data_IF_001514922239
#
_entry.id   IF_001514922239
#
_cell.length_a   1.000
_cell.length_b   1.000
_cell.length_c   1.000
_cell.angle_alpha   90.00
_cell.angle_beta   90.00
_cell.angle_gamma   90.00
#
_symmetry.space_group_name_H-M   'P 1'
#
loop_
_entity.id
_entity.type
_entity.pdbx_description
1 polymer ?
#
# COMPACT_ATOMS: atom_id res chain seq x y z
N UNK A 1 14.76 -2.84 -17.53
CA UNK A 1 14.35 -3.21 -16.52
C UNK A 1 13.42 -2.82 -15.53
N UNK A 2 12.14 -3.58 -16.04
CA UNK A 2 11.05 -3.49 -15.65
C UNK A 2 10.59 -2.72 -14.58
N UNK A 3 11.03 -1.77 -12.99
CA UNK A 3 10.49 -1.77 -11.94
C UNK A 3 8.73 -2.02 -11.72
N UNK A 4 8.29 -2.99 -10.36
CA UNK A 4 7.32 -2.92 -10.38
C UNK A 4 7.11 -2.34 -8.96
N UNK A 5 6.49 -1.45 -8.23
CA UNK A 5 5.88 -1.18 -7.42
C UNK A 5 4.46 -1.32 -7.06
N UNK A 6 4.33 -1.69 -5.31
CA UNK A 6 2.72 -2.42 -4.86
C UNK A 6 2.85 -1.16 -3.63
N UNK A 7 1.59 -0.16 -4.28
CA UNK A 7 0.87 0.32 -3.28
C UNK A 7 0.26 -0.14 -2.50
N UNK A 8 0.16 0.07 -0.90
CA UNK A 8 -0.62 -0.60 0.14
C UNK A 8 -1.75 0.50 0.92
N UNK A 9 -2.77 0.02 0.76
CA UNK A 9 -3.36 1.51 1.14
C UNK A 9 -4.30 1.13 2.53
N UNK A 10 -3.71 1.33 3.65
CA UNK A 10 -4.71 1.90 4.47
C UNK A 10 -6.20 2.97 4.40
N UNK A 11 -7.42 2.90 4.27
CA UNK A 11 -8.09 4.09 4.47
C UNK A 11 -9.43 3.84 5.26
N UNK A 12 -10.26 4.72 5.50
CA UNK A 12 -11.81 4.63 5.96
C UNK A 12 -12.49 5.74 5.09
N UNK A 13 -11.87 6.63 4.79
CA UNK A 13 -12.39 7.61 3.98
C UNK A 13 -11.98 8.02 2.52
N UNK A 14 -11.08 7.24 2.37
CA UNK A 14 -10.43 7.14 0.66
C UNK A 14 -9.83 8.46 0.44
N UNK A 15 -9.21 9.26 1.58
CA UNK A 15 -8.03 10.21 1.35
C UNK A 15 -6.93 9.60 1.06
N UNK A 16 -6.51 8.53 1.63
CA UNK A 16 -5.01 7.82 1.08
C UNK A 16 -5.36 6.76 0.15
N UNK A 17 -6.15 6.71 -0.46
CA UNK A 17 -6.51 6.01 -2.26
C UNK A 17 -6.09 7.18 -3.19
N UNK A 18 -6.84 8.50 -3.08
CA UNK A 18 -6.60 9.45 -3.67
C UNK A 18 -4.94 9.62 -3.83
N UNK A 19 -4.46 9.58 -2.67
CA UNK A 19 -2.93 9.91 -2.64
C UNK A 19 -2.02 8.56 -3.34
N UNK A 20 -2.45 7.52 -3.06
CA UNK A 20 -2.05 6.20 -3.86
C UNK A 20 -2.26 6.44 -5.61
N UNK A 21 -3.69 6.69 -6.20
CA UNK A 21 -3.58 7.07 -7.35
C UNK A 21 -2.98 7.96 -7.75
N UNK A 22 -2.54 9.49 -7.00
CA UNK A 22 -1.68 10.18 -7.55
C UNK A 22 -0.14 9.68 -8.08
N UNK A 23 0.25 8.95 -6.73
CA UNK A 23 1.73 7.98 -7.13
C UNK A 23 1.67 7.41 -8.10
N UNK A 24 0.44 6.10 -7.92
CA UNK A 24 0.50 5.48 -9.38
C UNK A 24 0.96 5.69 -10.66
N UNK A 25 -0.17 7.08 -10.88
CA UNK A 25 0.15 7.49 -11.83
C UNK A 25 1.54 8.03 -12.15
N UNK A 26 1.84 8.98 -11.40
CA UNK A 26 3.71 9.40 -11.47
C UNK A 26 3.98 8.38 -11.99
N UNK A 27 4.04 6.68 -11.45
CA UNK A 27 4.91 5.99 -11.65
C UNK A 27 4.99 5.34 -12.79
N UNK A 28 3.36 4.74 -13.20
CA UNK A 28 2.82 4.35 -14.91
C UNK A 28 3.25 5.53 -15.75
N UNK A 29 3.73 6.56 -15.76
CA UNK A 29 3.88 7.95 -16.72
C UNK A 29 5.45 7.86 -16.55
N UNK A 30 6.74 7.02 -15.56
CA UNK A 30 7.41 6.77 -16.41
C UNK A 30 8.04 5.32 -16.61
N UNK A 31 7.04 4.73 -16.90
CA UNK A 31 7.00 3.27 -17.66
C UNK A 31 7.41 2.07 -16.47
N UNK A 32 6.98 2.47 -15.42
CA UNK A 32 6.43 1.14 -14.50
C UNK A 32 5.46 1.02 -14.35
N UNK A 33 5.58 -0.76 -13.77
CA UNK A 33 4.17 -1.20 -13.27
C UNK A 33 4.14 -1.12 -12.10
N UNK A 34 2.78 -0.80 -11.83
CA UNK A 34 2.26 -0.48 -10.39
C UNK A 34 0.48 -1.25 -10.34
N UNK A 35 0.95 -2.06 -8.85
CA UNK A 35 0.06 -2.60 -8.21
C UNK A 35 -1.03 -1.43 -7.19
N UNK A 36 -2.27 -1.96 -6.91
CA UNK A 36 -2.36 -1.18 -5.55
C UNK A 36 -3.41 -2.13 -4.99
N UNK A 37 -3.30 -2.39 -3.31
CA UNK A 37 -3.73 -3.24 -2.87
C UNK A 37 -4.61 -2.14 -1.95
N UNK A 38 -5.72 -2.11 -2.19
CA UNK A 38 -6.13 -1.62 -0.68
C UNK A 38 -7.20 -2.46 0.06
N UNK A 39 -6.89 -3.46 0.44
CA UNK A 39 -6.98 -4.91 1.65
C UNK A 39 -5.25 -5.45 1.60
N UNK A 40 -4.70 -5.37 1.80
CA UNK A 40 -3.37 -5.61 1.45
C UNK A 40 -2.83 -6.88 2.53
N UNK A 41 -2.36 -7.59 1.66
CA UNK A 41 -2.29 -9.05 2.67
C UNK A 41 -1.02 -9.55 1.64
N UNK A 42 -0.05 -10.10 3.05
CA UNK A 42 1.36 -10.86 2.64
C UNK A 42 1.57 -11.94 1.38
N UNK A 43 0.40 -12.48 1.39
CA UNK A 43 0.02 -13.65 -0.19
C UNK A 43 -0.25 -12.54 -1.26
N UNK A 44 -0.53 -11.74 -1.42
CA UNK A 44 -0.92 -10.90 -2.62
C UNK A 44 0.26 -10.12 -3.16
N UNK A 45 1.42 -9.94 -1.96
CA UNK A 45 2.25 -8.74 -2.53
C UNK A 45 3.70 -9.82 -3.12
N UNK A 46 3.53 -9.46 -4.66
CA UNK A 46 5.03 -9.75 -5.27
C UNK A 46 6.24 -9.66 -4.54
N UNK A 47 6.90 -10.72 -4.46
CA UNK A 47 8.41 -10.55 -3.78
C UNK A 47 9.39 -9.93 -4.36
N UNK A 48 9.12 -9.33 -5.60
CA UNK A 48 10.07 -8.23 -6.32
C UNK A 48 9.37 -7.78 -6.79
N UNK A 49 8.79 -6.51 -5.77
CA UNK A 49 8.28 -5.12 -5.86
C UNK A 49 8.77 -4.07 -4.95
N UNK A 50 8.91 -3.14 -4.80
CA UNK A 50 8.80 -1.94 -4.12
C UNK A 50 7.70 -1.30 -3.16
N UNK A 51 7.58 -1.43 -2.33
CA UNK A 51 6.68 -1.28 -1.43
C UNK A 51 6.27 0.11 -1.01
N UNK A 52 5.15 1.23 -1.34
CA UNK A 52 4.27 2.67 -1.31
C UNK A 52 3.31 2.06 -0.09
N UNK A 53 3.83 2.23 1.33
CA UNK A 53 2.59 2.40 2.60
C UNK A 53 2.24 3.68 2.51
N UNK A 54 0.74 3.54 2.40
CA UNK A 54 -0.24 4.79 1.85
C UNK A 54 -1.44 4.63 3.47
N UNK A 55 -1.19 5.45 4.39
CA UNK A 55 -2.19 5.01 5.58
C UNK A 55 -2.35 6.35 6.36
N UNK A 56 -3.54 6.79 7.06
CA UNK A 56 -4.28 7.54 7.65
C UNK A 56 -3.41 7.68 8.75
N UNK A 57 -3.29 8.31 9.83
CA UNK A 57 -3.11 7.86 11.35
C UNK A 57 -5.02 8.56 11.69
N UNK A 58 -5.33 8.17 12.63
CA UNK A 58 -6.67 8.38 13.16
C UNK A 58 -6.93 8.38 14.85
N UNK A 59 -7.48 9.19 15.75
CA UNK A 59 -7.30 9.20 17.04
C UNK A 59 -5.24 8.99 17.84
N UNK A 60 -5.76 8.15 18.44
CA UNK A 60 -4.54 7.85 19.12
C UNK A 60 -3.21 7.52 18.60
N UNK A 61 -3.18 7.39 16.75
CA UNK A 61 -2.27 6.53 16.09
C UNK A 61 -2.28 5.78 15.68
N UNK A 62 -3.91 5.04 15.63
CA UNK A 62 -4.57 3.36 15.03
C UNK A 62 -4.33 3.57 13.75
N UNK A 63 -4.19 2.02 13.23
CA UNK A 63 -3.98 2.24 11.86
C UNK A 63 -5.91 2.11 11.09
N UNK A 64 -6.19 2.07 10.38
CA UNK A 64 -7.61 1.76 9.73
C UNK A 64 -7.76 0.32 9.89
N UNK A 65 -8.64 -0.43 9.73
CA UNK A 65 -8.95 -1.50 10.08
C UNK A 65 -8.84 -2.69 8.90
N UNK A 66 -9.03 -1.95 7.37
CA UNK A 66 -8.77 -2.41 6.31
C UNK A 66 -7.11 -2.93 6.25
N UNK A 67 -5.86 -2.36 7.23
CA UNK A 67 -4.40 -2.41 6.88
C UNK A 67 -3.94 -3.39 8.14
N UNK A 68 -4.70 -2.65 9.32
CA UNK A 68 -4.42 -3.57 10.77
C UNK A 68 -3.71 -5.13 10.58
N UNK A 69 -4.64 -5.97 9.78
CA UNK A 69 -4.14 -7.34 9.48
C UNK A 69 -3.06 -7.39 9.08
N UNK A 70 -2.41 -7.25 8.21
CA UNK A 70 -1.05 -6.85 7.06
C UNK A 70 -0.18 -6.34 8.34
N UNK A 71 -0.46 -5.36 8.82
CA UNK A 71 1.16 -4.69 9.49
C UNK A 71 0.97 -6.36 10.88
N UNK A 72 -0.15 -6.37 11.41
CA UNK A 72 0.10 -7.74 12.46
C UNK A 72 1.07 -9.03 11.58
N UNK A 73 0.60 -9.16 10.57
CA UNK A 73 1.80 -10.44 9.65
C UNK A 73 3.10 -9.34 9.65
N UNK A 74 3.24 -8.22 9.12
CA UNK A 74 4.64 -7.78 9.33
C UNK A 74 5.27 -8.21 10.37
N UNK A 75 4.69 -8.13 11.48
CA UNK A 75 5.19 -7.80 12.91
C UNK A 75 5.78 -9.36 13.00
N UNK A 76 4.86 -10.47 12.77
CA UNK A 76 5.09 -11.82 13.01
C UNK A 76 6.06 -12.14 11.78
N UNK A 77 6.78 -11.53 11.00
CA UNK A 77 7.75 -11.77 9.93
C UNK A 77 8.92 -11.50 10.65
N UNK A 78 10.21 -12.95 10.65
CA UNK A 78 11.27 -12.74 11.24
C UNK A 78 12.26 -12.60 10.21
#
# INVERSE_FOLDING_TARGET
>A
MDRHFTLLVGSVLGASEYVADAIAEALRARGYKVTILTQPDMDDIEADSTWFICTPTHGAGDLPDNIQSFAAQLENED
#
